data_IF_399809503995
#
_entry.id   IF_399809503995
#
_cell.length_a   1.000
_cell.length_b   1.000
_cell.length_c   1.000
_cell.angle_alpha   90.00
_cell.angle_beta   90.00
_cell.angle_gamma   90.00
#
_symmetry.space_group_name_H-M   'P 1'
#
loop_
_entity.id
_entity.type
_entity.pdbx_description
1 polymer ?
#
# COMPACT_ATOMS: atom_id res chain seq x y z
N UNK A 1 -19.06 -1.16 21.39
CA UNK A 1 -18.74 -0.83 20.05
C UNK A 1 -19.53 -1.45 19.07
N UNK A 2 -20.99 -0.53 18.82
CA UNK A 2 -21.63 -1.63 17.65
C UNK A 2 -20.54 -2.37 16.67
N UNK A 3 -21.13 -3.44 16.29
CA UNK A 3 -20.61 -4.13 15.01
C UNK A 3 -20.48 -3.03 13.77
N UNK A 4 -21.39 -1.56 13.61
CA UNK A 4 -21.37 -1.22 12.44
C UNK A 4 -20.38 -0.08 12.56
N UNK A 5 -20.14 0.14 14.07
CA UNK A 5 -18.73 1.30 14.19
C UNK A 5 -17.35 0.60 13.64
N UNK A 6 -16.65 -0.53 14.06
CA UNK A 6 -15.76 -1.23 13.98
C UNK A 6 -15.63 -1.40 11.80
N UNK A 7 -17.04 -2.21 11.23
CA UNK A 7 -17.19 -2.18 10.07
C UNK A 7 -17.11 -0.64 9.14
N UNK A 8 -17.26 0.63 9.95
CA UNK A 8 -16.82 1.89 9.26
C UNK A 8 -15.67 2.02 9.57
N UNK A 9 -14.70 1.82 10.78
CA UNK A 9 -13.48 1.80 11.31
C UNK A 9 -12.35 1.29 10.13
N UNK A 10 -12.68 -0.47 9.82
CA UNK A 10 -12.19 -0.86 8.66
C UNK A 10 -12.59 -0.10 7.09
N UNK A 11 -13.80 0.34 6.95
CA UNK A 11 -13.83 1.05 5.75
C UNK A 11 -12.77 2.02 5.61
N UNK A 12 -12.91 2.97 6.46
CA UNK A 12 -12.01 3.79 6.49
C UNK A 12 -11.06 3.31 6.28
N UNK A 13 -10.09 2.62 6.90
CA UNK A 13 -8.80 1.83 6.76
C UNK A 13 -8.43 1.13 5.43
N UNK A 14 -9.64 0.75 5.22
CA UNK A 14 -9.01 -0.03 3.51
C UNK A 14 -9.07 1.28 2.64
N UNK A 15 -9.74 2.86 2.55
CA UNK A 15 -10.14 3.53 1.82
C UNK A 15 -8.44 4.14 1.76
N UNK A 16 -8.24 4.16 2.57
CA UNK A 16 -6.67 5.22 3.04
C UNK A 16 -5.04 3.81 2.68
N UNK A 17 -5.52 3.08 3.44
CA UNK A 17 -4.29 2.14 2.84
C UNK A 17 -4.23 1.84 1.47
N UNK A 18 -5.48 1.58 0.99
CA UNK A 18 -5.83 1.71 -0.31
C UNK A 18 -5.30 2.64 -1.32
N UNK A 19 -5.66 3.54 -0.98
CA UNK A 19 -5.70 4.88 -1.63
C UNK A 19 -3.64 5.24 -1.19
N UNK A 20 -3.34 4.71 -0.23
CA UNK A 20 -1.43 5.23 -0.48
C UNK A 20 -1.07 4.40 -1.33
N UNK A 21 -1.87 3.00 -1.35
CA UNK A 21 -1.03 1.70 -2.35
C UNK A 21 -1.14 2.21 -3.58
N UNK A 22 -2.37 2.92 -4.18
CA UNK A 22 -2.78 3.42 -5.56
C UNK A 22 -1.54 4.01 -6.14
N UNK A 23 -1.83 5.60 -4.65
CA UNK A 23 -0.95 6.31 -5.08
C UNK A 23 0.98 6.06 -4.82
N UNK A 24 1.11 5.62 -4.30
CA UNK A 24 2.65 4.53 -4.69
C UNK A 24 3.09 4.29 -5.70
N UNK A 25 1.79 3.24 -5.97
CA UNK A 25 1.91 2.59 -7.24
C UNK A 25 1.84 3.49 -8.85
N UNK A 26 0.96 4.10 -8.77
CA UNK A 26 1.02 5.29 -9.78
C UNK A 26 2.73 5.96 -9.50
N UNK A 27 2.99 6.40 -8.79
CA UNK A 27 4.09 7.69 -8.33
C UNK A 27 5.14 6.63 -9.37
N UNK A 28 4.98 5.16 -8.68
CA UNK A 28 6.13 4.42 -9.25
C UNK A 28 6.29 4.26 -10.79
N UNK A 29 5.22 3.89 -11.21
CA UNK A 29 4.73 3.63 -12.55
C UNK A 29 4.96 5.14 -13.25
N UNK A 30 4.35 6.26 -13.39
CA UNK A 30 4.22 7.45 -13.98
C UNK A 30 5.84 8.26 -13.82
N UNK A 31 6.80 8.08 -12.94
CA UNK A 31 7.67 8.69 -12.77
C UNK A 31 8.87 7.65 -11.86
N UNK A 32 9.00 6.62 -12.40
CA UNK A 32 10.13 5.91 -11.69
C UNK A 32 11.87 6.32 -11.89
N UNK A 33 11.67 7.30 -12.79
CA UNK A 33 13.04 8.33 -13.01
C UNK A 33 13.47 9.36 -11.96
N UNK A 34 12.15 9.52 -11.53
CA UNK A 34 12.30 11.03 -10.54
C UNK A 34 12.30 10.56 -9.28
N UNK A 35 11.54 9.20 -8.79
CA UNK A 35 11.65 8.31 -7.51
C UNK A 35 13.57 7.62 -7.76
N UNK A 36 13.88 7.49 -8.67
CA UNK A 36 15.21 6.47 -8.73
C UNK A 36 16.19 7.95 -8.51
N UNK A 37 15.95 9.35 -9.05
CA UNK A 37 17.00 10.41 -8.81
C UNK A 37 16.92 10.91 -7.52
N UNK A 38 15.81 10.82 -7.29
CA UNK A 38 15.71 11.61 -5.66
C UNK A 38 16.20 10.30 -4.47
N UNK A 39 15.69 9.16 -4.42
CA UNK A 39 16.33 8.55 -4.07
C UNK A 39 17.72 7.88 -4.27
N UNK A 40 18.11 7.88 -5.50
CA UNK A 40 19.95 7.77 -5.83
C UNK A 40 20.40 8.87 -4.87
N UNK A 41 20.04 10.31 -4.74
CA UNK A 41 21.09 11.25 -4.25
C UNK A 41 21.08 10.85 -2.74
N UNK A 42 19.90 10.52 -2.00
CA UNK A 42 20.07 10.11 -0.59
C UNK A 42 20.79 8.78 -0.15
N UNK A 43 20.73 7.92 -1.13
CA UNK A 43 20.81 6.63 -0.91
C UNK A 43 21.74 6.15 -2.48
N UNK A 44 22.74 5.95 -2.98
CA UNK A 44 23.94 5.76 -4.20
C UNK A 44 23.26 4.64 -4.31
N UNK A 45 22.70 3.43 -5.56
CA UNK A 45 22.25 2.33 -5.54
C UNK A 45 21.62 2.03 -6.97
N UNK A 46 22.56 0.88 -7.14
CA UNK A 46 22.36 0.27 -8.46
C UNK A 46 20.75 0.20 -9.10
N UNK A 47 20.62 0.71 -10.10
CA UNK A 47 19.46 0.93 -10.95
C UNK A 47 18.36 -0.86 -10.81
N UNK A 48 18.74 -1.74 -10.80
CA UNK A 48 18.74 -2.97 -10.77
C UNK A 48 18.30 -3.14 -9.54
N UNK A 49 18.87 -2.94 -8.34
CA UNK A 49 18.76 -3.08 -7.19
C UNK A 49 17.29 -2.17 -6.28
N UNK A 50 17.31 -1.04 -6.92
CA UNK A 50 16.16 -0.17 -6.85
C UNK A 50 15.37 -0.78 -7.21
N UNK A 51 14.62 -1.24 -8.57
CA UNK A 51 13.71 -1.97 -8.90
C UNK A 51 13.65 -3.16 -8.51
N UNK A 52 14.05 -4.05 -7.56
CA UNK A 52 13.84 -5.15 -7.38
C UNK A 52 13.05 -4.62 -5.64
N UNK A 53 13.76 -3.59 -4.94
CA UNK A 53 13.44 -2.94 -3.71
C UNK A 53 12.15 -2.52 -3.93
N UNK A 54 11.62 -1.63 -5.02
CA UNK A 54 10.19 -1.32 -5.11
C UNK A 54 9.41 -1.72 -5.71
N UNK A 55 9.68 -3.09 -6.27
CA UNK A 55 8.73 -4.10 -6.63
C UNK A 55 8.81 -4.87 -4.91
N UNK A 56 9.34 -5.06 -4.64
CA UNK A 56 9.40 -5.98 -3.13
C UNK A 56 8.32 -5.15 -2.25
N UNK A 57 8.47 -3.95 -2.56
CA UNK A 57 8.09 -2.74 -1.15
C UNK A 57 6.31 -2.83 -1.59
N UNK A 58 5.98 -2.39 -3.00
CA UNK A 58 4.68 -2.61 -3.53
C UNK A 58 4.22 -3.70 -3.37
N UNK A 59 4.57 -5.01 -3.63
CA UNK A 59 4.01 -6.21 -3.25
C UNK A 59 3.72 -6.49 -1.67
N UNK A 60 4.90 -5.80 -0.25
CA UNK A 60 4.56 -6.53 0.70
C UNK A 60 3.57 -5.36 1.37
N UNK A 61 3.19 -4.01 0.99
CA UNK A 61 2.38 -2.73 1.25
C UNK A 61 0.95 -3.47 0.72
N UNK A 62 0.99 -4.27 -0.38
CA UNK A 62 -0.12 -5.00 -1.25
C UNK A 62 -0.89 -6.01 -0.13
N UNK A 63 0.29 -7.14 0.42
CA UNK A 63 -0.22 -7.88 0.89
C UNK A 63 -0.76 -7.44 2.52
N UNK A 64 -0.09 -6.23 3.17
CA UNK A 64 -0.31 -6.08 4.56
C UNK A 64 -1.78 -5.10 4.25
N UNK A 65 -1.97 -4.61 3.37
CA UNK A 65 -3.36 -3.87 3.00
C UNK A 65 -4.56 -5.55 3.15
N UNK A 66 -3.86 -6.28 2.28
CA UNK A 66 -5.14 -7.05 2.55
C UNK A 66 -5.47 -7.89 3.54
N UNK A 67 -4.32 -8.26 3.99
CA UNK A 67 -4.71 -9.21 5.59
C UNK A 67 -4.90 -8.11 6.38
N UNK A 68 -4.26 -7.01 6.98
CA UNK A 68 -4.82 -6.22 7.64
C UNK A 68 -5.77 -5.14 7.43
N UNK A 69 -6.14 -5.08 6.63
CA UNK A 69 -7.84 -3.92 5.59
C UNK A 69 -8.90 -4.87 5.22
N UNK A 70 -8.70 -5.56 4.17
CA UNK A 70 -9.39 -5.79 3.48
C UNK A 70 -9.78 -7.07 3.49
N UNK A 71 -9.20 -8.41 4.33
CA UNK A 71 -10.15 -9.23 4.95
C UNK A 71 -10.33 -9.65 6.13
N UNK A 72 -10.41 -8.34 7.24
CA UNK A 72 -11.00 -8.22 8.20
C UNK A 72 -12.29 -7.99 7.77
N UNK A 73 -12.38 -6.24 6.99
CA UNK A 73 -13.54 -5.69 6.50
C UNK A 73 -14.25 -6.74 5.65
N UNK A 74 -14.15 -7.38 5.14
CA UNK A 74 -14.56 -8.97 4.34
C UNK A 74 -14.98 -9.29 5.82
N UNK A 75 -14.82 -9.83 6.25
CA UNK A 75 -15.41 -10.69 7.50
C UNK A 75 -16.40 -10.10 8.52
N UNK A 76 -16.09 -9.23 8.59
CA UNK A 76 -17.11 -8.10 9.27
C UNK A 76 -18.43 -7.69 8.65
N UNK A 77 -18.24 -8.00 7.29
CA UNK A 77 -19.46 -7.65 5.70
C UNK A 77 -20.28 -9.32 5.79
N UNK A 78 -19.37 -10.58 6.23
CA UNK A 78 -20.46 -11.73 6.23
C UNK A 78 -20.97 -11.65 7.37
N UNK A 79 -20.23 -11.43 8.72
CA UNK A 79 -21.45 -11.31 10.63
C UNK A 79 -22.17 -10.52 10.02
N UNK A 80 -22.04 -9.45 9.88
CA UNK A 80 -23.42 -8.50 10.00
C UNK A 80 -24.69 -9.04 9.17
#
# INVERSE_FOLDING_TARGET
MDLETITSFFMWCTIFNGGLLIFWSLFCLFAPNLVYRVQSNWFPMPRETFDVVIYSFIGAFKLLFIVFSLVPYLALLMLG
#
